data_IF_034770923977
#
_entry.id   IF_034770923977
#
_cell.length_a   1.000
_cell.length_b   1.000
_cell.length_c   1.000
_cell.angle_alpha   90.00
_cell.angle_beta   90.00
_cell.angle_gamma   90.00
#
_symmetry.space_group_name_H-M   'P 1'
#
loop_
_entity.id
_entity.type
_entity.pdbx_description
1 polymer ?
#
# COMPACT_ATOMS: atom_id res chain seq x y z
N UNK A 1 10.29 22.47 -0.32
CA UNK A 1 9.22 21.70 0.18
C UNK A 1 7.76 22.32 0.31
N UNK A 2 7.13 22.98 0.15
CA UNK A 2 5.84 23.33 0.19
C UNK A 2 4.95 23.32 -0.59
N UNK A 3 4.33 21.68 -0.96
CA UNK A 3 3.27 21.40 -2.03
C UNK A 3 2.49 21.41 -0.81
N UNK A 4 1.09 21.91 -1.31
CA UNK A 4 0.45 21.85 -0.45
C UNK A 4 -0.82 20.97 -1.61
N UNK A 5 -0.84 19.59 -0.95
CA UNK A 5 -1.80 19.11 -1.93
C UNK A 5 -3.17 18.71 -1.61
N UNK A 6 -4.13 18.86 -2.59
CA UNK A 6 -5.73 18.85 -2.36
C UNK A 6 -6.37 17.97 -1.19
N UNK A 7 -6.86 18.47 -0.19
CA UNK A 7 -7.05 17.21 0.66
C UNK A 7 -8.33 16.59 -0.15
N UNK A 8 -7.70 14.84 0.33
CA UNK A 8 -9.72 14.03 0.06
C UNK A 8 -10.47 14.45 0.31
N UNK A 9 -11.50 14.59 -0.47
CA UNK A 9 -12.75 14.82 -0.84
C UNK A 9 -13.49 14.60 0.67
N UNK A 10 -14.50 15.86 1.30
CA UNK A 10 -15.45 15.27 2.85
C UNK A 10 -15.63 13.36 2.91
N UNK A 11 -16.26 12.91 1.65
CA UNK A 11 -17.24 11.97 1.67
C UNK A 11 -15.83 10.53 1.65
N UNK A 12 -14.91 10.66 1.04
CA UNK A 12 -14.12 9.52 1.10
C UNK A 12 -13.49 10.01 2.62
N UNK A 13 -13.12 11.28 3.38
CA UNK A 13 -12.74 11.04 4.72
C UNK A 13 -13.69 10.88 5.70
N UNK A 14 -15.34 10.90 5.50
CA UNK A 14 -15.58 10.47 6.34
C UNK A 14 -16.00 8.70 6.51
N UNK A 15 -16.04 8.42 4.99
CA UNK A 15 -15.66 7.00 4.92
C UNK A 15 -14.96 5.85 5.77
N UNK A 16 -13.56 7.02 5.27
CA UNK A 16 -12.24 6.12 5.97
C UNK A 16 -12.20 6.55 7.50
N UNK A 17 -13.33 7.45 8.16
CA UNK A 17 -13.27 7.59 9.49
C UNK A 17 -14.51 6.76 10.01
N UNK A 18 -15.01 5.99 9.70
CA UNK A 18 -15.91 5.68 10.08
C UNK A 18 -15.21 3.80 9.65
N UNK A 19 -14.09 3.90 9.06
CA UNK A 19 -13.66 2.35 8.60
C UNK A 19 -12.62 2.00 9.76
N UNK A 20 -11.69 3.80 9.68
CA UNK A 20 -10.80 3.40 11.25
C UNK A 20 -11.08 3.43 12.81
N UNK A 21 -12.42 3.86 12.76
CA UNK A 21 -13.28 3.82 14.21
C UNK A 21 -13.60 2.47 14.46
N UNK A 22 -14.23 1.52 13.58
CA UNK A 22 -14.57 -0.11 13.83
C UNK A 22 -13.81 -0.61 13.12
N UNK A 23 -12.21 -1.03 13.49
CA UNK A 23 -11.95 -2.65 12.59
C UNK A 23 -12.62 -3.84 12.49
N UNK A 24 -14.16 -3.93 13.29
CA UNK A 24 -14.32 -5.04 12.62
C UNK A 24 -15.50 -5.15 11.18
N UNK A 25 -15.40 -4.13 11.18
CA UNK A 25 -15.83 -3.83 9.57
C UNK A 25 -14.62 -4.19 8.63
N UNK A 26 -13.68 -4.23 9.05
CA UNK A 26 -12.74 -4.42 7.73
C UNK A 26 -12.60 -6.37 8.06
N UNK A 27 -13.09 -7.01 9.14
CA UNK A 27 -12.77 -8.14 9.47
C UNK A 27 -13.85 -9.25 9.16
N UNK A 28 -15.46 -8.65 8.98
CA UNK A 28 -16.64 -9.25 8.67
C UNK A 28 -17.07 -9.08 7.63
N UNK A 29 -17.79 -9.28 6.79
CA UNK A 29 -16.74 -9.84 5.22
C UNK A 29 -17.14 -8.73 4.31
N UNK A 30 -16.07 -8.02 3.75
CA UNK A 30 -15.84 -6.77 2.51
C UNK A 30 -14.84 -6.92 2.00
N UNK A 31 -13.71 -6.80 3.09
CA UNK A 31 -11.96 -7.01 2.50
C UNK A 31 -11.49 -8.10 1.35
N UNK A 32 -11.67 -9.02 2.89
CA UNK A 32 -11.45 -10.61 2.27
C UNK A 32 -12.03 -11.24 1.11
N UNK A 33 -13.44 -10.95 0.76
CA UNK A 33 -14.25 -11.27 -0.05
C UNK A 33 -13.97 -10.36 -1.32
N UNK A 34 -13.29 -9.37 -1.25
CA UNK A 34 -13.49 -8.37 -2.19
C UNK A 34 -12.07 -8.77 -3.22
N UNK A 35 -11.18 -9.19 -2.17
CA UNK A 35 -9.48 -9.61 -2.36
C UNK A 35 -9.78 -10.97 -3.21
N UNK A 36 -10.37 -11.90 -2.52
CA UNK A 36 -10.86 -13.23 -3.24
C UNK A 36 -11.74 -13.11 -4.60
N UNK A 37 -12.43 -12.49 -4.64
CA UNK A 37 -13.10 -11.70 -6.00
C UNK A 37 -12.52 -11.41 -7.03
N UNK A 38 -11.51 -10.98 -6.93
CA UNK A 38 -10.20 -9.93 -7.57
C UNK A 38 -9.03 -11.12 -7.76
N UNK A 39 -8.60 -12.11 -7.04
CA UNK A 39 -7.98 -13.32 -7.06
C UNK A 39 -8.51 -14.64 -8.08
N UNK A 40 -9.67 -14.76 -8.28
CA UNK A 40 -10.31 -15.37 -9.21
C UNK A 40 -10.24 -15.05 -10.50
N UNK A 41 -10.31 -13.44 -11.00
CA UNK A 41 -10.17 -12.92 -11.86
C UNK A 41 -8.87 -13.03 -12.41
N UNK A 42 -8.01 -12.38 -11.78
CA UNK A 42 -6.45 -12.09 -11.65
C UNK A 42 -5.32 -13.03 -11.59
N UNK A 43 -4.53 -13.39 -12.67
CA UNK A 43 -3.48 -14.77 -12.27
C UNK A 43 -2.23 -13.96 -11.27
N UNK A 44 -1.56 -14.94 -10.51
CA UNK A 44 -0.61 -14.20 -10.01
C UNK A 44 -1.02 -13.30 -8.90
N UNK A 45 -1.88 -12.89 -8.16
CA UNK A 45 -2.77 -11.69 -7.65
C UNK A 45 -2.69 -12.10 -6.04
N UNK A 46 -2.23 -13.86 -5.76
CA UNK A 46 -2.62 -14.67 -4.63
C UNK A 46 -1.33 -14.19 -3.82
N UNK A 47 -1.36 -14.55 -2.30
CA UNK A 47 -0.23 -14.00 -1.52
C UNK A 47 1.01 -14.86 -1.94
N UNK A 48 1.90 -13.80 -2.09
CA UNK A 48 2.96 -15.34 -2.73
C UNK A 48 3.70 -15.92 -1.60
N UNK A 49 3.43 -16.22 -0.82
CA UNK A 49 3.98 -16.65 0.33
C UNK A 49 4.76 -15.48 1.61
N UNK A 50 5.23 -16.54 2.73
CA UNK A 50 5.46 -15.82 3.79
C UNK A 50 7.63 -16.23 3.27
N UNK A 51 7.92 -17.38 2.69
CA UNK A 51 9.13 -17.86 2.36
C UNK A 51 9.73 -16.39 1.52
N UNK A 52 8.80 -15.90 0.82
CA UNK A 52 9.34 -14.58 -0.72
C UNK A 52 9.25 -13.50 0.11
N UNK A 53 8.87 -13.05 1.65
CA UNK A 53 9.21 -12.45 2.34
C UNK A 53 9.92 -11.56 2.89
N UNK A 54 11.61 -11.46 2.28
CA UNK A 54 12.96 -11.37 2.53
C UNK A 54 12.88 -9.94 2.80
N UNK A 55 13.35 -9.34 4.10
CA UNK A 55 14.07 -7.88 4.43
C UNK A 55 15.09 -8.03 4.81
N UNK A 56 16.41 -7.62 4.20
CA UNK A 56 17.64 -7.23 4.27
C UNK A 56 18.06 -6.00 5.00
N UNK A 57 19.26 -6.21 5.92
CA UNK A 57 20.23 -5.11 6.43
C UNK A 57 19.89 -3.73 5.73
N UNK A 58 19.81 -2.40 6.33
CA UNK A 58 19.72 -1.28 5.31
C UNK A 58 20.81 -0.87 4.68
N UNK A 59 22.45 -1.55 5.70
CA UNK A 59 23.82 -1.21 4.85
C UNK A 59 23.82 -2.08 3.87
N UNK A 60 23.34 -3.40 3.61
CA UNK A 60 23.08 -4.05 2.94
C UNK A 60 23.24 -3.75 0.82
N UNK A 61 24.95 -3.96 0.83
CA UNK A 61 24.52 -3.49 -1.19
C UNK A 61 24.29 -4.66 -2.27
N UNK A 62 23.53 -4.81 -2.49
CA UNK A 62 23.36 -5.69 -3.30
C UNK A 62 24.12 -5.56 -4.73
N UNK A 63 25.09 -6.86 -4.96
CA UNK A 63 25.53 -6.70 -5.61
C UNK A 63 25.61 -6.50 -7.36
N UNK A 64 24.42 -6.82 -7.45
CA UNK A 64 23.81 -7.13 -9.20
C UNK A 64 22.77 -6.83 -9.42
N UNK A 65 22.30 -5.27 -9.58
CA UNK A 65 21.19 -4.44 -10.24
C UNK A 65 19.86 -5.51 -11.36
N UNK A 66 20.52 -6.12 -11.95
CA UNK A 66 19.76 -7.25 -12.55
C UNK A 66 19.10 -8.73 -12.58
N UNK A 67 20.22 -8.86 -10.99
CA UNK A 67 19.76 -10.48 -11.28
C UNK A 67 18.11 -10.57 -10.02
N UNK A 68 17.46 -11.29 -10.33
CA UNK A 68 15.91 -11.96 -8.80
C UNK A 68 17.23 -12.46 -7.99
N UNK A 69 16.72 -11.93 -6.55
CA UNK A 69 17.64 -11.82 -5.60
C UNK A 69 17.64 -13.65 -5.16
N UNK A 70 18.12 -14.30 -5.28
CA UNK A 70 17.67 -16.00 -5.09
C UNK A 70 19.35 -16.39 -4.97
N UNK A 71 20.13 -15.46 -5.50
CA UNK A 71 21.73 -15.55 -4.77
C UNK A 71 22.24 -14.62 -4.15
N UNK A 72 21.24 -13.75 -3.73
CA UNK A 72 21.00 -12.79 -2.25
C UNK A 72 21.51 -14.03 -1.08
N UNK A 73 22.73 -12.83 -0.40
CA UNK A 73 23.76 -13.11 0.82
C UNK A 73 22.49 -13.49 2.05
N UNK A 74 21.93 -14.98 2.55
CA UNK A 74 20.93 -15.29 3.71
C UNK A 74 20.95 -15.06 4.86
N UNK A 75 22.40 -14.75 5.10
CA UNK A 75 22.87 -14.11 6.33
C UNK A 75 23.35 -12.72 6.62
N UNK A 76 22.64 -11.64 5.37
CA UNK A 76 22.21 -10.47 5.49
C UNK A 76 20.68 -10.33 5.68
N UNK A 77 19.72 -11.41 5.94
CA UNK A 77 18.36 -11.27 6.18
C UNK A 77 18.18 -10.76 7.16
N UNK A 78 17.61 -10.31 7.82
CA UNK A 78 16.61 -9.10 9.22
C UNK A 78 15.71 -10.73 9.08
N UNK A 79 16.02 -11.07 10.74
CA UNK A 79 14.92 -12.12 11.11
C UNK A 79 13.61 -11.05 11.22
N UNK A 80 12.21 -11.83 10.72
CA UNK A 80 10.98 -11.21 10.61
C UNK A 80 9.83 -11.96 11.71
N UNK A 81 9.44 -11.43 12.37
CA UNK A 81 8.19 -12.53 13.50
C UNK A 81 7.01 -12.80 12.64
N UNK A 82 6.99 -14.38 12.18
CA UNK A 82 6.05 -14.85 11.28
C UNK A 82 4.45 -13.71 11.42
N UNK A 83 3.79 -13.74 10.55
CA UNK A 83 2.44 -13.41 10.68
C UNK A 83 1.61 -14.37 10.80
N UNK A 84 0.23 -14.05 11.53
CA UNK A 84 -0.76 -14.89 11.95
C UNK A 84 -1.74 -15.33 10.95
N UNK A 85 -1.57 -14.46 10.28
CA UNK A 85 -2.37 -15.01 8.82
C UNK A 85 -1.34 -13.75 7.37
N UNK A 86 -2.12 -14.38 6.04
CA UNK A 86 -1.94 -13.98 4.78
C UNK A 86 -2.94 -12.15 4.93
N UNK A 87 -3.40 -12.59 5.51
CA UNK A 87 -4.79 -11.21 5.39
C UNK A 87 -4.27 -9.57 5.23
N UNK A 88 -4.87 -9.12 4.24
CA UNK A 88 -3.90 -7.32 4.40
C UNK A 88 -4.15 -7.08 5.47
N UNK A 89 -3.21 -6.42 5.94
CA UNK A 89 -3.03 -5.46 7.32
C UNK A 89 -3.57 -3.81 6.28
N UNK A 90 -4.15 -3.15 6.95
CA UNK A 90 -4.63 -1.18 6.56
C UNK A 90 -4.09 -0.65 7.74
N UNK A 91 -2.51 0.12 7.15
CA UNK A 91 -2.10 1.05 7.92
C UNK A 91 -2.52 2.60 7.29
N UNK A 92 -2.67 3.55 8.37
CA UNK A 92 -3.50 4.85 8.10
C UNK A 92 -2.08 5.75 8.49
N UNK A 93 -1.53 6.56 7.45
CA UNK A 93 -0.67 7.67 7.66
C UNK A 93 -0.19 8.11 6.44
N UNK A 94 1.49 8.40 6.48
CA UNK A 94 1.58 9.62 5.21
C UNK A 94 2.43 8.52 4.47
N UNK A 95 2.33 8.78 3.36
CA UNK A 95 2.57 8.29 1.64
C UNK A 95 3.31 9.60 1.24
N UNK A 96 5.05 8.93 0.64
CA UNK A 96 5.86 10.12 0.58
C UNK A 96 5.78 9.80 -1.47
N UNK A 97 5.82 11.05 -1.55
CA UNK A 97 5.60 11.14 -3.19
C UNK A 97 6.86 11.53 -3.87
N UNK A 98 7.44 11.17 -4.68
CA UNK A 98 8.37 11.43 -5.69
C UNK A 98 8.92 11.56 -7.10
N UNK A 99 9.33 11.76 -7.01
CA UNK A 99 9.84 11.60 -8.87
C UNK A 99 10.55 10.48 -9.11
N UNK A 100 11.40 9.77 -8.27
CA UNK A 100 12.17 8.84 -8.37
C UNK A 100 11.88 8.11 -7.40
N UNK A 101 12.16 6.34 -8.06
CA UNK A 101 12.00 5.16 -7.01
C UNK A 101 13.19 5.45 -6.00
N UNK A 102 12.62 5.20 -4.21
CA UNK A 102 13.82 5.23 -3.36
C UNK A 102 14.41 3.42 -3.44
N UNK A 103 16.12 3.39 -4.00
CA UNK A 103 16.84 2.80 -4.14
C UNK A 103 17.36 1.82 -3.23
N UNK A 104 17.77 3.07 -1.71
CA UNK A 104 18.55 3.07 -0.76
C UNK A 104 18.10 3.05 0.17
N UNK A 105 18.37 2.26 1.14
CA UNK A 105 17.66 2.02 2.36
C UNK A 105 17.80 2.64 3.52
N UNK A 106 18.95 3.38 3.50
CA UNK A 106 19.56 4.27 4.60
C UNK A 106 18.71 5.32 4.37
N UNK A 107 18.83 6.20 3.17
CA UNK A 107 17.85 6.87 2.72
C UNK A 107 16.43 7.05 3.03
N UNK A 108 15.90 5.70 2.67
CA UNK A 108 14.49 5.61 3.32
C UNK A 108 13.99 5.61 4.45
N UNK A 109 15.41 5.31 5.73
CA UNK A 109 15.25 4.83 6.87
C UNK A 109 15.10 5.87 7.51
N UNK A 110 16.10 7.36 6.93
CA UNK A 110 16.35 8.50 7.37
C UNK A 110 15.22 9.28 6.93
N UNK A 111 14.62 9.18 5.83
CA UNK A 111 13.43 10.03 4.98
C UNK A 111 12.30 9.57 6.39
N UNK A 112 12.27 8.24 6.74
CA UNK A 112 10.99 7.21 6.91
C UNK A 112 10.68 8.01 8.55
N UNK A 113 11.90 8.43 9.51
CA UNK A 113 11.88 8.66 10.92
C UNK A 113 11.82 10.49 10.75
N UNK A 114 12.38 10.68 9.61
CA UNK A 114 12.16 12.01 9.91
C UNK A 114 10.51 13.10 9.49
N UNK A 115 9.85 12.43 8.53
CA UNK A 115 8.91 12.90 7.79
C UNK A 115 7.56 11.97 8.26
N UNK A 116 8.25 10.76 9.03
CA UNK A 116 6.70 9.57 9.96
C UNK A 116 6.50 8.71 8.43
N UNK A 117 7.11 9.11 7.71
CA UNK A 117 6.07 7.79 6.45
C UNK A 117 6.42 6.67 6.78
N UNK A 118 5.52 6.33 6.19
CA UNK A 118 4.88 5.02 5.99
C UNK A 118 5.21 3.81 4.46
N UNK A 119 5.16 4.58 3.27
CA UNK A 119 5.80 4.13 2.54
C UNK A 119 5.94 4.72 1.78
N UNK A 120 7.13 4.57 0.06
CA UNK A 120 7.06 5.54 -0.68
C UNK A 120 6.55 5.01 -2.27
N UNK A 121 6.21 6.18 -2.85
CA UNK A 121 5.52 6.31 -4.39
C UNK A 121 5.56 7.05 -5.38
N UNK A 122 5.54 7.17 -6.38
CA UNK A 122 6.07 7.96 -7.40
C UNK A 122 5.05 9.16 -8.42
N UNK A 123 3.74 8.97 -8.04
CA UNK A 123 2.77 9.51 -8.98
C UNK A 123 1.68 9.91 -8.49
N UNK A 124 1.61 9.91 -7.04
CA UNK A 124 0.18 10.36 -6.40
C UNK A 124 0.00 12.28 -6.47
N UNK A 125 1.03 12.51 -6.11
CA UNK A 125 1.50 13.83 -6.03
C UNK A 125 1.00 14.89 -7.12
N UNK A 126 1.18 14.27 -8.38
CA UNK A 126 0.80 14.70 -9.40
C UNK A 126 -0.93 14.90 -9.47
N UNK A 127 -1.26 13.62 -9.41
CA UNK A 127 -3.13 13.29 -10.00
C UNK A 127 -3.51 14.39 -8.70
N UNK A 128 -3.24 14.34 -7.15
CA UNK A 128 -3.75 15.45 -5.86
C UNK A 128 -3.64 16.95 -6.14
N UNK A 129 -2.43 17.08 -6.89
CA UNK A 129 -2.10 18.49 -7.10
C UNK A 129 -3.54 18.93 -8.57
N UNK A 130 -4.29 17.94 -9.47
CA UNK A 130 -5.35 18.42 -10.37
C UNK A 130 -6.42 17.74 -9.68
N UNK A 131 -6.81 16.61 -9.69
CA UNK A 131 -7.83 16.11 -8.87
C UNK A 131 -8.20 16.10 -7.07
N UNK A 132 -8.44 16.41 -6.24
CA UNK A 132 -8.63 16.04 -4.74
C UNK A 132 -9.21 14.51 -4.63
N UNK A 133 -8.16 13.50 -4.10
CA UNK A 133 -7.80 12.32 -4.14
C UNK A 133 -7.67 11.92 -2.85
N UNK A 134 -7.82 10.58 -2.54
CA UNK A 134 -7.34 9.85 -1.46
C UNK A 134 -6.40 8.73 -2.24
N UNK A 135 -5.72 8.57 -1.34
CA UNK A 135 -4.11 7.79 -1.95
C UNK A 135 -4.31 6.28 -1.35
N UNK A 136 -4.46 5.08 -2.01
CA UNK A 136 -4.14 3.80 -1.23
C UNK A 136 -3.46 3.10 -2.18
N UNK A 137 -2.04 3.12 -1.61
CA UNK A 137 -1.16 1.76 -2.22
C UNK A 137 -1.13 0.25 -0.95
N UNK A 138 -1.25 -0.38 -1.89
CA UNK A 138 -0.58 -1.65 -1.66
C UNK A 138 0.70 -1.72 -1.33
N UNK A 139 1.92 -3.09 -0.77
CA UNK A 139 3.11 -2.56 -0.55
C UNK A 139 3.23 -3.63 -1.69
N UNK A 140 4.76 -3.34 -1.98
CA UNK A 140 5.16 -4.58 -2.69
C UNK A 140 6.88 -4.38 -2.95
N UNK A 141 7.19 -3.92 -2.29
CA UNK A 141 8.72 -4.12 -1.80
C UNK A 141 8.70 -2.81 -0.64
N UNK A 142 10.28 -2.68 -0.79
CA UNK A 142 10.97 -2.31 0.90
C UNK A 142 11.53 -1.09 0.39
N UNK A 143 11.74 -0.48 -0.66
CA UNK A 143 12.24 0.61 -1.24
C UNK A 143 13.78 0.91 -1.22
N UNK A 144 14.14 -0.64 -0.79
CA UNK A 144 15.57 -1.14 -1.31
C UNK A 144 16.54 -0.81 -2.59
N UNK A 145 17.59 -1.61 -2.80
CA UNK A 145 18.17 -1.49 -4.13
C UNK A 145 17.54 -3.35 -4.80
N UNK A 146 17.03 -3.92 -4.02
CA UNK A 146 15.94 -5.15 -4.54
C UNK A 146 14.85 -5.20 -5.20
N UNK A 147 14.87 -5.43 -6.16
CA UNK A 147 13.63 -5.10 -7.14
C UNK A 147 12.51 -6.50 -6.72
N UNK A 148 11.41 -6.31 -6.20
CA UNK A 148 10.79 -7.61 -6.01
C UNK A 148 9.07 -7.50 -6.77
N UNK A 149 9.38 -8.26 -7.82
CA UNK A 149 8.20 -7.96 -9.08
C UNK A 149 7.09 -8.74 -8.47
N UNK A 150 7.37 -9.73 -7.55
CA UNK A 150 6.68 -11.02 -7.39
C UNK A 150 5.68 -10.44 -6.71
N UNK A 151 5.64 -9.19 -5.40
CA UNK A 151 4.65 -8.54 -4.99
C UNK A 151 3.59 -7.66 -5.50
N UNK A 152 3.94 -6.93 -5.96
CA UNK A 152 3.40 -6.38 -7.44
C UNK A 152 1.83 -6.25 -8.00
N UNK A 153 1.61 -7.67 -8.33
CA UNK A 153 0.14 -8.39 -8.33
C UNK A 153 -0.59 -8.43 -6.90
N UNK A 154 0.12 -8.82 -6.07
CA UNK A 154 -1.13 -9.27 -4.99
C UNK A 154 -1.04 -7.24 -4.17
N UNK A 155 -0.15 -6.51 -4.01
CA UNK A 155 0.14 -5.40 -3.41
C UNK A 155 -1.07 -4.45 -4.38
N UNK A 156 -1.30 -4.71 -5.64
CA UNK A 156 -2.32 -4.07 -6.29
C UNK A 156 -3.80 -4.60 -6.53
N UNK A 157 -3.67 -6.00 -6.11
CA UNK A 157 -5.16 -6.76 -5.63
C UNK A 157 -5.87 -6.24 -4.16
N UNK A 158 -4.57 -6.32 -3.03
CA UNK A 158 -5.07 -5.67 -1.80
C UNK A 158 -5.72 -4.36 -1.88
N UNK A 159 -4.66 -3.03 -2.63
CA UNK A 159 -5.09 -1.97 -2.43
C UNK A 159 -6.66 -1.81 -2.96
N UNK A 160 -6.82 -2.40 -4.71
CA UNK A 160 -8.18 -2.34 -5.33
C UNK A 160 -9.15 -2.94 -4.24
N UNK A 161 -9.25 -4.04 -3.29
CA UNK A 161 -10.10 -4.78 -2.71
C UNK A 161 -10.44 -3.60 -1.52
N UNK A 162 -9.33 -2.50 -1.22
CA UNK A 162 -9.30 -1.89 0.04
C UNK A 162 -10.72 -0.45 -0.63
N UNK A 163 -10.16 -0.11 -1.90
CA UNK A 163 -10.89 0.68 -2.91
C UNK A 163 -12.17 0.48 -2.51
N UNK A 164 -12.60 -0.79 -3.30
CA UNK A 164 -13.96 -1.39 -3.42
C UNK A 164 -14.97 -0.80 -2.29
N UNK A 165 -13.72 -1.74 -0.95
CA UNK A 165 -14.62 -1.63 0.60
C UNK A 165 -14.32 0.01 0.95
N UNK A 166 -13.71 0.45 0.73
CA UNK A 166 -13.87 1.93 0.86
C UNK A 166 -15.17 2.69 0.21
N UNK A 167 -15.43 2.61 -0.88
CA UNK A 167 -16.28 2.97 -2.08
C UNK A 167 -17.90 2.09 -1.37
N UNK A 168 -17.89 0.97 -0.70
CA UNK A 168 -19.11 0.70 -0.64
C UNK A 168 -19.54 1.29 0.90
N UNK A 169 -18.62 2.08 1.50
CA UNK A 169 -19.20 2.94 2.23
C UNK A 169 -19.09 4.40 2.50
N UNK A 170 -19.13 5.05 1.01
CA UNK A 170 -19.34 6.40 0.79
C UNK A 170 -20.86 6.29 0.85
N UNK A 171 -21.25 7.28 1.52
CA UNK A 171 -22.74 7.64 1.48
C UNK A 171 -23.05 8.50 0.24
N UNK A 172 -23.55 8.09 -0.86
CA UNK A 172 -24.00 8.78 -1.92
C UNK A 172 -24.74 9.45 -1.47
N UNK A 173 -24.71 11.07 -1.82
CA UNK A 173 -26.15 11.92 -1.06
C UNK A 173 -26.99 11.29 -2.26
N UNK A 174 -28.18 10.87 -1.72
CA UNK A 174 -29.43 10.50 -2.30
C UNK A 174 -29.92 12.46 -3.00
N UNK A 175 -30.15 12.30 -3.75
CA UNK A 175 -30.91 13.58 -4.78
C UNK A 175 -31.91 13.62 -3.69
N UNK A 176 -32.07 14.60 -2.79
CA UNK A 176 -32.78 15.45 -2.02
C UNK A 176 -33.72 16.18 -2.93
N UNK A 177 -35.09 16.35 -3.59
CA UNK A 177 -35.77 16.76 -4.39
C UNK A 177 -35.74 15.83 -6.15
N UNK A 178 -36.85 15.48 -6.95
CA UNK A 178 -37.73 16.57 -6.82
C UNK A 178 -39.15 15.84 -7.24
N UNK A 179 -40.19 15.46 -5.87
CA UNK A 179 -41.34 14.65 -6.48
C UNK A 179 -42.32 16.19 -6.86
N UNK A 180 -42.35 16.36 -7.97
CA UNK A 180 -43.29 17.44 -8.12
C UNK A 180 -44.33 16.94 -9.63
#
# INVERSE_FOLDING_TARGET
MNGYLHPPPQHLRCALSEIKSDPTLCRTPPLQAYLQQIQKSTKHSHHPGHENDKLYASDYIHQDDNKACDSCDSEQQLPRTPRKSTDPVIHYGTIASGNQVIKDAEQRDKLARQYDILCFEIEAAGIMNTIPSLVIRGICDYADSLKNKMWQRYAAATAAAFAKFLLSRVRTHQDSGINS
#
